data_IF_029671320683
#
_entry.id   IF_029671320683
#
_cell.length_a   1.000
_cell.length_b   1.000
_cell.length_c   1.000
_cell.angle_alpha   90.00
_cell.angle_beta   90.00
_cell.angle_gamma   90.00
#
_symmetry.space_group_name_H-M   'P 1'
#
loop_
_entity.id
_entity.type
_entity.pdbx_description
1 polymer ?
#
# COMPACT_ATOMS: atom_id res chain seq x y z
N UNK A 1 10.40 4.09 1.13
CA UNK A 1 11.45 5.29 1.60
C UNK A 1 12.29 5.61 2.67
N UNK A 2 12.92 6.00 2.95
CA UNK A 2 13.86 6.29 3.93
C UNK A 2 13.70 7.51 4.50
N UNK A 3 13.19 7.10 5.96
CA UNK A 3 12.13 8.05 6.67
C UNK A 3 12.70 8.05 8.41
N UNK A 4 12.25 8.91 9.06
CA UNK A 4 12.74 8.99 10.31
C UNK A 4 11.88 9.89 11.12
N UNK A 5 12.07 9.95 12.59
CA UNK A 5 11.52 10.94 13.14
C UNK A 5 11.45 12.27 12.87
N UNK A 6 12.46 12.67 12.12
CA UNK A 6 13.18 14.34 11.62
C UNK A 6 12.31 14.54 10.16
N UNK A 7 11.68 13.49 9.67
CA UNK A 7 10.98 13.59 8.78
C UNK A 7 11.41 12.35 7.27
N UNK A 8 11.17 12.92 6.13
CA UNK A 8 11.29 11.92 4.58
C UNK A 8 12.90 12.72 4.18
N UNK A 9 13.95 11.67 3.98
CA UNK A 9 15.21 12.16 3.42
C UNK A 9 14.78 11.18 1.76
N UNK A 10 13.77 10.41 1.33
CA UNK A 10 13.96 10.03 -0.23
C UNK A 10 12.73 9.02 0.00
N UNK A 11 12.13 9.07 -1.27
CA UNK A 11 11.11 7.56 -1.59
C UNK A 11 11.55 7.63 -2.48
N UNK A 12 11.81 5.96 -2.59
CA UNK A 12 11.97 5.20 -3.56
C UNK A 12 10.96 4.33 -3.98
N UNK A 13 10.63 4.33 -5.87
CA UNK A 13 9.35 3.81 -6.27
C UNK A 13 8.98 2.77 -6.84
N UNK A 14 8.04 1.57 -6.31
CA UNK A 14 8.30 0.37 -6.29
C UNK A 14 7.53 0.00 -7.76
N UNK A 15 7.53 -0.30 -8.56
CA UNK A 15 6.56 -1.32 -9.41
C UNK A 15 5.60 -1.62 -9.57
N UNK A 16 4.43 -1.19 -9.92
CA UNK A 16 2.73 -2.23 -9.07
C UNK A 16 3.08 -3.45 -9.45
N UNK A 17 3.84 -4.49 -10.58
CA UNK A 17 3.72 -5.59 -10.61
C UNK A 17 4.63 -6.16 -9.55
N UNK A 18 5.39 -5.11 -9.23
CA UNK A 18 6.46 -6.19 -8.21
C UNK A 18 5.56 -6.03 -6.97
N UNK A 19 4.61 -4.85 -5.80
CA UNK A 19 3.63 -5.29 -5.43
C UNK A 19 2.79 -6.20 -5.60
N UNK A 20 2.17 -6.30 -6.54
CA UNK A 20 1.33 -7.21 -7.05
C UNK A 20 2.00 -8.84 -6.82
N UNK A 21 3.08 -9.06 -7.15
CA UNK A 21 3.81 -10.01 -6.53
C UNK A 21 3.92 -10.49 -5.30
N UNK A 22 4.29 -9.63 -4.67
CA UNK A 22 4.26 -9.45 -3.11
C UNK A 22 3.33 -10.07 -2.47
N UNK A 23 2.05 -9.31 -3.20
CA UNK A 23 0.69 -10.11 -2.21
C UNK A 23 0.62 -11.28 -2.93
N UNK A 24 0.13 -11.39 -4.01
CA UNK A 24 0.23 -13.09 -4.77
C UNK A 24 0.86 -14.08 -3.62
N UNK A 25 2.41 -13.81 -3.45
CA UNK A 25 3.31 -14.77 -2.66
C UNK A 25 2.80 -15.17 -0.96
N UNK A 26 2.50 -13.94 -0.48
CA UNK A 26 1.77 -13.66 0.57
C UNK A 26 0.53 -14.96 0.97
N UNK A 27 -0.85 -13.99 -0.03
CA UNK A 27 -1.87 -14.16 0.13
C UNK A 27 -2.18 -15.94 -0.21
N UNK A 28 -1.15 -17.05 -1.02
CA UNK A 28 -1.02 -17.93 -1.75
C UNK A 28 -0.68 -19.15 -0.70
N UNK A 29 0.07 -19.12 0.38
CA UNK A 29 0.99 -19.02 1.32
C UNK A 29 0.36 -19.63 2.66
N UNK A 30 0.05 -18.59 3.49
CA UNK A 30 -0.49 -18.16 4.80
C UNK A 30 -1.87 -17.55 3.96
N UNK A 31 -2.88 -18.27 5.43
CA UNK A 31 -4.22 -18.00 5.63
C UNK A 31 -4.12 -16.49 6.31
N UNK A 32 -4.24 -15.33 5.88
CA UNK A 32 -4.77 -14.19 6.24
C UNK A 32 -5.91 -13.61 7.23
N UNK A 33 -5.84 -13.48 8.23
CA UNK A 33 -7.01 -13.28 8.99
C UNK A 33 -7.98 -11.41 9.24
N UNK A 34 -6.71 -10.86 8.96
CA UNK A 34 -7.09 -9.21 8.68
C UNK A 34 -5.79 -8.66 8.13
N UNK A 35 -6.16 -7.56 7.10
CA UNK A 35 -4.99 -6.74 6.58
C UNK A 35 -5.29 -5.73 6.80
N UNK A 36 -4.67 -4.92 7.48
CA UNK A 36 -3.92 -3.35 7.25
C UNK A 36 -3.57 -2.68 6.15
N UNK A 37 -3.98 -1.51 5.48
CA UNK A 37 -3.51 -1.03 4.37
C UNK A 37 -3.17 0.70 4.91
N UNK A 38 -2.01 0.62 4.82
CA UNK A 38 -1.44 1.90 5.14
C UNK A 38 -0.83 3.52 3.86
N UNK A 39 0.13 3.76 3.50
CA UNK A 39 0.49 4.47 2.50
C UNK A 39 0.42 3.86 1.37
N UNK A 40 -0.41 4.15 0.30
CA UNK A 40 -0.15 3.80 -1.05
C UNK A 40 -0.23 4.72 -1.88
N UNK A 41 1.24 4.87 -2.57
CA UNK A 41 1.71 6.57 -2.77
C UNK A 41 1.42 6.89 -4.43
N UNK A 42 0.52 5.78 -5.08
CA UNK A 42 0.35 6.26 -6.46
C UNK A 42 -0.44 5.40 -6.83
N UNK A 43 -1.64 5.49 -8.03
CA UNK A 43 -2.81 5.16 -8.06
C UNK A 43 -3.09 3.62 -8.66
N UNK A 44 -1.51 3.29 -9.46
CA UNK A 44 -1.18 1.99 -9.54
C UNK A 44 -0.73 1.12 -9.35
N UNK A 45 -0.42 1.33 -7.34
CA UNK A 45 -0.44 0.89 -6.50
C UNK A 45 -1.55 0.39 -6.09
N UNK A 46 -2.51 1.31 -6.18
CA UNK A 46 -3.98 1.57 -5.36
C UNK A 46 -4.66 0.20 -6.20
N UNK A 47 -4.93 0.64 -7.78
CA UNK A 47 -5.43 -0.76 -8.49
C UNK A 47 -4.61 -1.94 -8.17
N UNK A 48 -3.41 -2.13 -8.19
CA UNK A 48 -2.40 -3.53 -7.80
C UNK A 48 -3.16 -4.05 -6.28
N UNK A 49 -2.88 -3.08 -5.48
CA UNK A 49 -3.76 -3.80 -4.08
C UNK A 49 -5.24 -4.26 -3.85
N UNK A 50 -6.19 -3.23 -4.85
CA UNK A 50 -7.22 -3.18 -5.24
C UNK A 50 -7.79 -4.77 -5.67
N UNK A 51 -7.43 -5.12 -6.60
CA UNK A 51 -7.56 -6.06 -7.23
C UNK A 51 -6.95 -7.33 -6.46
N UNK A 52 -5.66 -7.62 -5.93
CA UNK A 52 -5.35 -8.60 -5.12
C UNK A 52 -6.86 -8.95 -3.74
N UNK A 53 -6.89 -7.68 -3.24
CA UNK A 53 -7.88 -7.84 -2.17
C UNK A 53 -9.12 -8.69 -2.57
N UNK A 54 -9.67 -8.67 -3.65
CA UNK A 54 -11.04 -8.88 -4.82
C UNK A 54 -10.56 -9.95 -5.10
N UNK A 55 -9.44 -10.37 -5.30
CA UNK A 55 -9.13 -11.84 -5.74
C UNK A 55 -8.99 -13.29 -4.55
N UNK A 56 -8.45 -12.44 -3.78
CA UNK A 56 -8.29 -13.40 -2.42
C UNK A 56 -9.43 -13.43 -1.69
N UNK A 57 -10.32 -12.82 -1.89
CA UNK A 57 -11.50 -12.55 -0.78
C UNK A 57 -11.12 -12.34 0.72
N UNK A 58 -9.81 -11.12 0.26
CA UNK A 58 -9.44 -10.54 1.89
C UNK A 58 -10.44 -10.07 3.43
N UNK A 59 -10.85 -11.14 3.94
CA UNK A 59 -11.52 -10.34 5.15
C UNK A 59 -10.83 -8.93 6.05
N UNK A 60 -11.85 -8.37 6.73
CA UNK A 60 -11.27 -7.26 7.91
C UNK A 60 -10.19 -6.53 7.26
N UNK A 61 -10.55 -5.68 6.46
CA UNK A 61 -9.88 -4.96 5.99
C UNK A 61 -9.79 -3.41 6.69
N UNK A 62 -8.81 -3.18 7.28
CA UNK A 62 -8.34 -1.86 7.96
C UNK A 62 -7.61 -0.45 7.00
N UNK A 63 -8.40 -0.08 6.36
CA UNK A 63 -7.52 1.13 5.77
C UNK A 63 -6.97 2.22 6.66
N UNK A 64 -5.86 2.88 6.44
CA UNK A 64 -5.39 3.68 7.24
C UNK A 64 -4.77 5.17 6.09
N UNK A 65 -5.61 5.84 6.02
CA UNK A 65 -5.85 7.10 4.93
C UNK A 65 -4.64 7.61 4.82
N UNK A 66 -3.68 7.46 4.86
CA UNK A 66 -1.79 8.35 4.85
C UNK A 66 -2.18 9.17 3.88
N UNK A 67 -2.88 9.88 3.61
CA UNK A 67 -3.16 11.08 2.17
C UNK A 67 -1.88 12.26 2.76
N UNK A 68 -1.43 12.28 3.77
CA UNK A 68 0.08 13.18 4.17
C UNK A 68 1.02 12.43 4.08
N UNK A 69 2.19 12.41 4.96
CA UNK A 69 2.93 12.02 5.32
C UNK A 69 3.51 12.99 6.60
N UNK A 70 3.64 12.57 7.38
CA UNK A 70 4.38 13.30 8.62
C UNK A 70 5.18 14.19 8.90
N UNK A 71 5.78 14.14 7.31
CA UNK A 71 6.72 15.15 7.37
C UNK A 71 5.69 15.82 5.81
N UNK A 72 5.14 16.96 5.72
CA UNK A 72 4.07 17.38 5.14
C UNK A 72 4.07 17.09 3.34
N UNK A 73 4.39 15.69 2.97
CA UNK A 73 4.54 15.22 1.40
C UNK A 73 3.31 14.73 1.60
N UNK A 74 3.06 15.22 0.51
CA UNK A 74 1.36 14.40 -0.01
C UNK A 74 1.75 13.18 -0.55
N UNK A 75 1.76 12.35 -0.01
CA UNK A 75 1.62 10.88 -0.22
C UNK A 75 1.16 9.86 -1.51
N UNK A 76 -0.23 10.47 -1.19
CA UNK A 76 -1.52 9.76 -1.84
C UNK A 76 -1.77 11.10 -3.08
N UNK A 77 -2.19 11.30 -4.32
CA UNK A 77 -2.87 11.81 -5.79
C UNK A 77 -4.06 10.78 -5.83
N UNK A 78 -5.10 10.79 -5.03
CA UNK A 78 -6.21 10.14 -5.84
C UNK A 78 -7.37 11.05 -6.66
N UNK A 79 -7.21 10.71 -8.02
CA UNK A 79 -7.88 11.75 -8.94
C UNK A 79 -9.65 11.40 -8.40
N UNK A 80 -10.50 12.72 -8.35
CA UNK A 80 -12.17 12.83 -7.93
C UNK A 80 -12.54 12.01 -8.89
#
# INVERSE_FOLDING_TARGET
MAQNTRGVQSVYRIEPDFVAAQLDSVFSDVRIDTTKIGMLAETDIVEAVAERLARYRVANVVLDTVMLAKAAIRCCRLRR
#
